data_IF_394135523189
#
_entry.id   IF_394135523189
#
_cell.length_a   1.000
_cell.length_b   1.000
_cell.length_c   1.000
_cell.angle_alpha   90.00
_cell.angle_beta   90.00
_cell.angle_gamma   90.00
#
_symmetry.space_group_name_H-M   'P 1'
#
loop_
_entity.id
_entity.type
_entity.pdbx_description
1 polymer ?
#
# COMPACT_ATOMS: atom_id res chain seq x y z
N UNK A 1 58.46 -79.68 -22.49
CA UNK A 1 59.58 -79.06 -23.32
C UNK A 1 59.63 -77.62 -22.81
N UNK A 2 61.12 -77.34 -22.07
CA UNK A 2 62.28 -76.56 -21.96
C UNK A 2 62.12 -74.86 -22.74
N UNK A 3 61.76 -74.40 -21.84
CA UNK A 3 62.93 -72.95 -21.78
C UNK A 3 63.58 -72.36 -22.63
N UNK A 4 63.57 -71.23 -22.64
CA UNK A 4 64.57 -70.07 -22.60
C UNK A 4 64.66 -68.78 -22.62
N UNK A 5 64.26 -67.97 -21.75
CA UNK A 5 64.62 -66.92 -21.18
C UNK A 5 65.51 -66.06 -21.66
N UNK A 6 65.76 -64.67 -21.19
CA UNK A 6 66.72 -63.43 -21.77
C UNK A 6 65.88 -62.13 -21.41
N UNK A 7 65.62 -61.58 -19.79
CA UNK A 7 66.74 -61.35 -19.09
C UNK A 7 67.10 -59.59 -19.75
N UNK A 8 67.08 -58.34 -19.16
CA UNK A 8 67.66 -57.63 -18.88
C UNK A 8 67.10 -56.83 -18.09
N UNK A 9 67.93 -56.05 -17.08
CA UNK A 9 67.80 -55.69 -15.48
C UNK A 9 68.00 -54.22 -15.46
N UNK A 10 67.17 -53.20 -15.04
CA UNK A 10 67.25 -52.06 -14.42
C UNK A 10 66.87 -52.22 -13.09
N UNK A 11 67.17 -51.38 -12.34
CA UNK A 11 66.90 -51.19 -11.11
C UNK A 11 66.38 -49.63 -10.54
N UNK A 12 65.93 -49.00 -9.72
CA UNK A 12 65.40 -47.83 -9.22
C UNK A 12 64.99 -46.82 -10.09
N UNK A 13 63.97 -45.81 -9.42
CA UNK A 13 63.89 -45.57 -7.71
C UNK A 13 62.76 -45.16 -7.08
N UNK A 14 62.92 -46.41 -6.16
CA UNK A 14 61.42 -45.31 -5.26
C UNK A 14 61.86 -44.10 -4.72
N UNK A 15 60.66 -43.33 -5.39
CA UNK A 15 60.69 -42.14 -4.48
C UNK A 15 59.00 -42.19 -3.77
N UNK A 16 58.79 -42.14 -2.47
CA UNK A 16 57.73 -41.48 -1.72
C UNK A 16 57.28 -40.20 -2.30
N UNK A 17 56.38 -40.53 -3.10
CA UNK A 17 55.48 -39.08 -3.32
C UNK A 17 54.64 -38.88 -1.40
N UNK A 18 55.81 -37.85 -1.49
CA UNK A 18 55.43 -37.08 0.34
C UNK A 18 54.52 -35.98 -0.52
N UNK A 19 53.21 -36.58 -0.19
CA UNK A 19 51.98 -35.47 -0.43
C UNK A 19 52.60 -34.51 0.28
N UNK A 20 52.47 -33.54 -0.29
CA UNK A 20 52.47 -32.03 0.40
C UNK A 20 51.11 -32.07 0.80
N UNK A 21 50.79 -32.80 1.69
CA UNK A 21 49.58 -32.30 2.31
C UNK A 21 49.17 -30.67 2.65
N UNK A 22 48.51 -30.26 1.82
CA UNK A 22 48.10 -29.07 1.70
C UNK A 22 47.94 -28.20 3.28
N UNK A 23 49.25 -27.32 3.05
CA UNK A 23 49.12 -26.50 4.51
C UNK A 23 47.72 -25.69 4.72
N UNK A 24 46.79 -25.79 3.83
CA UNK A 24 45.71 -25.30 3.79
C UNK A 24 44.41 -25.98 3.72
N UNK A 25 44.78 -27.60 3.59
CA UNK A 25 43.41 -28.53 3.54
C UNK A 25 43.03 -28.68 4.94
N UNK A 26 43.74 -28.32 5.86
CA UNK A 26 43.63 -28.46 7.89
C UNK A 26 42.61 -26.92 7.92
N UNK A 27 43.13 -26.01 6.88
CA UNK A 27 42.27 -24.98 7.41
C UNK A 27 40.84 -24.73 6.59
N UNK A 28 41.44 -25.07 5.50
CA UNK A 28 40.21 -25.32 4.56
C UNK A 28 38.89 -26.15 5.01
N UNK A 29 39.05 -27.05 5.79
CA UNK A 29 38.50 -28.33 6.15
C UNK A 29 37.64 -27.85 7.31
N UNK A 30 36.55 -26.95 6.89
CA UNK A 30 35.47 -26.02 7.81
C UNK A 30 34.45 -27.43 8.03
N UNK A 31 34.31 -27.56 9.01
CA UNK A 31 33.72 -28.62 9.42
C UNK A 31 31.76 -28.14 8.18
N UNK A 32 30.57 -28.43 7.56
CA UNK A 32 29.78 -28.03 7.36
C UNK A 32 28.50 -27.47 8.74
N UNK A 33 28.70 -26.44 8.90
CA UNK A 33 27.65 -25.82 9.67
C UNK A 33 26.02 -26.69 9.42
N UNK A 34 25.59 -27.63 9.81
CA UNK A 34 24.34 -27.78 9.60
C UNK A 34 22.87 -26.80 10.26
N UNK A 35 22.93 -25.74 9.44
CA UNK A 35 21.76 -24.32 10.42
C UNK A 35 20.92 -25.28 10.52
N UNK A 36 19.99 -25.49 11.34
CA UNK A 36 18.56 -26.31 11.13
C UNK A 36 17.61 -24.58 10.41
N UNK A 37 18.34 -24.96 8.80
CA UNK A 37 17.70 -23.74 8.20
C UNK A 37 16.30 -23.50 7.70
N UNK A 38 15.42 -24.99 8.24
CA UNK A 38 13.56 -24.91 8.21
C UNK A 38 13.31 -24.21 9.24
N UNK A 39 13.74 -24.15 10.81
CA UNK A 39 13.16 -23.40 11.82
C UNK A 39 13.42 -21.74 11.95
N UNK A 40 14.51 -21.43 11.18
CA UNK A 40 15.01 -20.12 11.05
C UNK A 40 13.94 -19.56 10.28
N UNK A 41 13.69 -20.22 8.95
CA UNK A 41 12.64 -19.86 7.65
C UNK A 41 11.82 -20.27 8.25
N UNK A 42 10.61 -20.83 9.23
CA UNK A 42 9.30 -20.57 9.45
C UNK A 42 9.20 -19.49 10.69
N UNK A 43 10.25 -19.05 11.71
CA UNK A 43 10.29 -18.09 12.68
C UNK A 43 9.93 -16.17 11.90
N UNK A 44 11.42 -16.71 10.73
CA UNK A 44 11.07 -15.46 9.92
C UNK A 44 9.99 -15.25 8.92
N UNK A 45 9.60 -16.10 8.52
CA UNK A 45 7.88 -16.47 8.06
C UNK A 45 6.86 -15.65 8.78
N UNK A 46 6.67 -16.58 10.40
CA UNK A 46 5.64 -15.98 11.08
C UNK A 46 6.26 -14.34 11.38
N UNK A 47 7.31 -13.93 11.85
CA UNK A 47 7.84 -12.76 11.98
C UNK A 47 6.87 -11.69 11.01
N UNK A 48 7.23 -12.26 9.69
CA UNK A 48 6.76 -11.74 8.34
C UNK A 48 5.16 -11.24 8.78
N UNK A 49 4.49 -12.53 8.74
CA UNK A 49 3.22 -12.61 9.04
C UNK A 49 2.35 -11.96 9.91
N UNK A 50 3.27 -11.71 10.94
CA UNK A 50 2.80 -10.90 12.36
C UNK A 50 2.98 -9.50 11.43
N UNK A 51 3.99 -8.97 11.22
CA UNK A 51 3.89 -7.66 10.68
C UNK A 51 3.39 -6.94 9.75
N UNK A 52 3.18 -8.05 8.74
CA UNK A 52 2.34 -7.99 7.90
C UNK A 52 0.73 -7.47 7.90
N UNK A 53 0.38 -8.58 8.97
CA UNK A 53 -1.44 -8.47 9.55
C UNK A 53 -1.19 -7.28 10.06
N UNK A 54 -0.17 -6.84 10.95
CA UNK A 54 -0.40 -5.37 12.11
C UNK A 54 -0.67 -4.30 10.99
N UNK A 55 0.33 -4.38 10.17
CA UNK A 55 0.22 -3.17 9.20
C UNK A 55 -0.68 -3.16 8.05
N UNK A 56 -1.16 -4.04 7.85
CA UNK A 56 -2.71 -4.15 7.10
C UNK A 56 -3.31 -3.47 7.90
N UNK A 57 -3.68 -3.43 9.11
CA UNK A 57 -4.72 -3.33 10.08
C UNK A 57 -4.54 -1.93 10.13
N UNK A 58 -3.01 -1.31 11.00
CA UNK A 58 -2.87 -0.15 10.54
C UNK A 58 -2.92 0.88 9.64
N UNK A 59 -2.58 0.45 8.44
CA UNK A 59 -3.58 0.94 7.32
C UNK A 59 -4.33 1.10 6.86
N UNK A 60 -5.73 -0.17 7.27
CA UNK A 60 -6.95 0.36 7.41
C UNK A 60 -7.88 1.17 8.25
N UNK A 61 -7.52 1.23 9.63
CA UNK A 61 -7.75 1.96 10.47
C UNK A 61 -6.94 3.29 10.29
N UNK A 62 -5.65 3.80 9.39
CA UNK A 62 -5.66 4.82 9.14
C UNK A 62 -6.47 5.47 8.26
N UNK A 63 -7.23 4.69 6.65
CA UNK A 63 -7.77 4.62 5.66
C UNK A 63 -9.26 5.07 6.13
N UNK A 64 -10.00 4.55 7.38
CA UNK A 64 -11.29 4.53 8.01
C UNK A 64 -10.95 5.95 8.42
N UNK A 65 -10.58 6.29 9.31
CA UNK A 65 -10.31 7.67 9.68
C UNK A 65 -10.01 8.61 9.24
N UNK A 66 -9.13 8.56 7.83
CA UNK A 66 -9.32 10.00 6.90
C UNK A 66 -10.79 9.74 6.38
N UNK A 67 -11.13 8.76 5.97
CA UNK A 67 -13.17 9.03 5.63
C UNK A 67 -14.04 9.64 6.61
N UNK A 68 -13.87 9.51 7.54
CA UNK A 68 -14.68 9.45 9.05
C UNK A 68 -14.26 11.15 8.97
N UNK A 69 -13.33 11.49 9.37
CA UNK A 69 -12.47 12.94 9.04
C UNK A 69 -13.23 13.96 7.68
N UNK A 70 -12.94 13.35 6.55
CA UNK A 70 -13.48 14.40 5.49
C UNK A 70 -15.08 13.99 5.34
N UNK A 71 -16.18 13.18 5.65
CA UNK A 71 -17.69 12.63 6.11
C UNK A 71 -17.64 14.60 6.95
N UNK A 72 -17.16 13.99 8.38
CA UNK A 72 -16.92 15.24 9.00
C UNK A 72 -17.38 16.86 8.84
N UNK A 73 -16.20 16.67 8.00
CA UNK A 73 -15.70 18.14 7.06
C UNK A 73 -16.73 18.61 6.28
N UNK A 74 -16.74 17.59 5.36
CA UNK A 74 -17.97 17.97 4.34
C UNK A 74 -19.01 18.04 5.07
N UNK A 75 -19.75 17.64 6.41
CA UNK A 75 -20.88 17.78 6.75
C UNK A 75 -21.08 18.88 7.34
N UNK A 76 -19.87 19.86 7.85
CA UNK A 76 -20.28 20.78 8.42
C UNK A 76 -20.23 22.13 7.46
N UNK A 77 -19.52 21.77 6.07
CA UNK A 77 -19.51 22.62 5.20
C UNK A 77 -21.54 22.51 4.55
N UNK A 78 -21.81 21.69 4.37
CA UNK A 78 -23.74 21.33 3.87
C UNK A 78 -24.07 22.08 4.72
N UNK A 79 -24.01 22.14 6.17
CA UNK A 79 -24.84 22.45 7.16
C UNK A 79 -25.01 23.85 7.19
N UNK A 80 -23.30 24.67 6.98
CA UNK A 80 -23.54 25.57 6.79
C UNK A 80 -24.20 26.57 5.58
N UNK A 81 -24.16 25.70 4.47
CA UNK A 81 -24.47 25.98 3.25
C UNK A 81 -25.94 26.20 3.66
N UNK A 82 -26.73 24.82 4.13
CA UNK A 82 -28.29 25.17 4.68
C UNK A 82 -28.95 26.11 5.48
N UNK A 83 -27.94 26.78 6.09
CA UNK A 83 -28.48 27.19 6.91
C UNK A 83 -28.58 29.03 5.95
N UNK A 84 -27.47 29.12 4.99
CA UNK A 84 -27.45 30.39 4.41
C UNK A 84 -28.53 30.24 3.16
N UNK A 85 -28.98 28.98 2.82
CA UNK A 85 -30.04 28.41 2.38
C UNK A 85 -31.88 29.50 3.18
N UNK A 86 -31.88 28.92 4.15
CA UNK A 86 -32.76 29.02 5.20
C UNK A 86 -33.14 30.93 5.46
N UNK A 87 -32.37 31.67 4.91
CA UNK A 87 -31.93 32.87 5.06
C UNK A 87 -32.73 33.22 3.49
N UNK A 88 -32.23 32.97 2.34
CA UNK A 88 -33.09 32.91 1.19
C UNK A 88 -32.24 34.43 0.18
N UNK A 89 -31.29 34.72 0.98
CA UNK A 89 -30.71 36.18 0.19
C UNK A 89 -29.83 34.92 -1.26
N UNK A 90 -30.16 35.59 -2.18
CA UNK A 90 -29.36 34.92 -3.34
C UNK A 90 -28.38 35.29 -3.59
N UNK A 91 -27.37 36.21 -3.67
CA UNK A 91 -26.29 36.76 -3.50
C UNK A 91 -25.33 35.66 -2.73
N UNK A 92 -25.97 35.88 -1.23
CA UNK A 92 -25.28 34.48 -0.23
C UNK A 92 -25.50 33.36 -0.71
N UNK A 93 -26.59 33.11 -0.72
CA UNK A 93 -26.55 31.31 -1.10
C UNK A 93 -25.52 31.24 -2.55
N UNK A 94 -25.29 31.85 -3.66
CA UNK A 94 -24.60 31.44 -4.49
C UNK A 94 -22.74 31.66 -4.36
N UNK A 95 -23.01 32.48 -3.13
CA UNK A 95 -21.10 33.27 -2.51
C UNK A 95 -21.04 31.29 -2.15
N UNK A 96 -21.95 31.15 -1.04
CA UNK A 96 -21.36 29.89 0.13
C UNK A 96 -21.55 28.88 -0.88
N UNK A 97 -22.54 28.83 -1.96
CA UNK A 97 -22.36 27.51 -3.05
C UNK A 97 -21.03 27.38 -3.71
N UNK A 98 -20.88 28.42 -4.20
CA UNK A 98 -19.07 28.26 -4.46
C UNK A 98 -18.05 28.01 -3.41
N UNK A 99 -18.44 28.47 -2.25
CA UNK A 99 -17.52 28.43 -1.34
C UNK A 99 -17.53 26.93 -0.85
N UNK A 100 -18.31 26.26 -0.88
CA UNK A 100 -18.70 25.05 -0.09
C UNK A 100 -18.14 23.99 -1.83
N UNK A 101 -18.31 24.36 -3.31
CA UNK A 101 -17.54 23.12 -4.02
C UNK A 101 -16.39 23.48 -3.86
N UNK A 102 -15.56 24.68 -3.92
CA UNK A 102 -14.25 25.10 -3.85
C UNK A 102 -13.89 24.35 -2.73
N UNK A 103 -13.98 24.47 -1.13
CA UNK A 103 -13.74 23.29 -0.03
C UNK A 103 -13.79 21.89 -0.13
N UNK A 104 -15.32 21.77 -0.68
CA UNK A 104 -15.26 20.00 -1.04
C UNK A 104 -14.00 19.44 -1.75
N UNK A 105 -14.14 20.23 -2.98
CA UNK A 105 -13.21 19.77 -3.93
C UNK A 105 -11.42 19.64 -3.34
N UNK A 106 -11.09 20.61 -2.76
CA UNK A 106 -9.87 20.65 -2.08
C UNK A 106 -9.75 19.57 -1.08
N UNK A 107 -10.80 19.58 -0.09
CA UNK A 107 -10.73 18.15 0.83
C UNK A 107 -10.60 16.57 -0.25
N UNK A 108 -11.21 16.76 -1.23
CA UNK A 108 -11.36 15.45 -2.34
C UNK A 108 -10.12 15.10 -2.48
N UNK A 109 -9.27 16.40 -2.82
CA UNK A 109 -8.09 16.01 -3.17
C UNK A 109 -7.14 15.58 -1.96
N UNK A 110 -7.26 16.28 -1.14
CA UNK A 110 -6.67 15.79 -0.10
C UNK A 110 -6.66 14.61 0.81
N UNK A 111 -7.64 14.29 0.68
CA UNK A 111 -8.36 12.59 0.99
C UNK A 111 -7.35 11.78 0.18
N UNK A 112 -7.44 12.12 -1.29
CA UNK A 112 -7.37 11.23 -1.92
C UNK A 112 -5.80 11.14 -1.66
N UNK A 113 -4.97 12.23 -1.85
CA UNK A 113 -3.27 12.52 -1.41
C UNK A 113 -2.86 11.27 -0.38
N UNK A 114 -3.75 11.78 1.10
CA UNK A 114 -3.56 11.09 2.27
C UNK A 114 -3.33 9.62 2.12
N UNK A 115 -4.96 9.43 1.86
CA UNK A 115 -5.12 7.89 1.22
C UNK A 115 -3.99 7.02 0.41
N UNK A 116 -3.93 7.64 -0.43
CA UNK A 116 -2.49 7.13 -0.69
C UNK A 116 -0.88 7.37 0.07
N UNK A 117 -0.54 7.97 0.73
CA UNK A 117 0.67 8.71 1.53
C UNK A 117 0.58 6.83 2.31
N UNK A 118 -0.42 6.71 2.78
CA UNK A 118 -0.65 5.49 4.03
C UNK A 118 -0.58 4.36 3.08
N UNK A 119 -1.13 3.69 2.30
CA UNK A 119 -0.60 2.92 1.40
C UNK A 119 0.81 2.98 0.59
N UNK A 120 1.61 3.99 0.85
CA UNK A 120 2.78 4.16 0.53
C UNK A 120 3.65 3.84 2.23
N UNK A 121 3.04 4.08 2.84
CA UNK A 121 4.17 3.95 4.31
C UNK A 121 3.91 2.72 4.42
N UNK A 122 3.02 2.05 4.18
CA UNK A 122 2.55 0.05 4.18
C UNK A 122 3.62 -0.64 3.54
N UNK A 123 3.84 0.33 2.40
CA UNK A 123 4.71 -0.73 1.62
C UNK A 123 6.30 -0.26 2.12
N UNK A 124 7.03 1.24 2.22
CA UNK A 124 8.26 1.15 2.78
C UNK A 124 8.28 0.58 4.30
N UNK A 125 7.51 0.00 5.33
CA UNK A 125 7.61 -0.62 5.95
C UNK A 125 7.79 -2.13 5.56
N UNK A 126 6.88 -2.76 4.27
CA UNK A 126 6.96 -4.27 3.76
C UNK A 126 8.35 -4.50 3.58
N UNK A 127 8.97 -3.22 2.57
CA UNK A 127 9.74 -3.59 2.00
C UNK A 127 11.02 -4.16 3.01
N UNK A 128 11.21 -3.28 4.14
CA UNK A 128 12.15 -3.36 5.23
C UNK A 128 11.90 -4.93 5.60
N UNK A 129 10.57 -5.49 5.90
CA UNK A 129 10.48 -6.58 6.63
C UNK A 129 10.65 -7.75 5.02
N UNK A 130 10.02 -7.88 3.97
CA UNK A 130 10.64 -8.67 2.70
C UNK A 130 12.55 -8.43 2.48
N UNK A 131 12.86 -7.48 2.88
CA UNK A 131 14.72 -7.55 3.14
C UNK A 131 14.93 -8.59 3.49
N UNK A 132 14.50 -8.93 4.91
CA UNK A 132 15.28 -9.48 5.95
C UNK A 132 14.48 -10.91 5.72
N UNK A 133 13.75 -11.70 4.60
CA UNK A 133 13.36 -12.49 4.35
C UNK A 133 14.91 -13.49 3.60
N UNK A 134 15.09 -14.50 3.99
CA UNK A 134 15.74 -15.33 2.51
C UNK A 134 15.22 -14.93 1.37
N UNK A 135 15.93 -14.86 0.45
CA UNK A 135 15.97 -14.52 -1.37
C UNK A 135 14.47 -15.29 -1.83
N UNK A 136 14.52 -16.32 -1.78
CA UNK A 136 13.55 -17.57 -2.19
C UNK A 136 12.30 -16.58 -1.82
N UNK A 137 11.74 -16.17 -0.67
CA UNK A 137 10.40 -15.98 -0.15
C UNK A 137 9.96 -14.79 -1.18
N UNK A 138 11.30 -13.65 -0.82
CA UNK A 138 11.19 -11.97 -0.92
C UNK A 138 10.82 -11.58 -2.33
N UNK A 139 10.57 -12.65 -3.45
CA UNK A 139 9.53 -12.25 -4.87
C UNK A 139 8.42 -12.83 -4.64
N UNK A 140 7.73 -13.52 -3.79
CA UNK A 140 6.71 -13.72 -3.52
C UNK A 140 5.79 -12.75 -2.58
N UNK A 141 6.82 -12.56 -1.41
CA UNK A 141 6.21 -11.53 -0.68
C UNK A 141 5.97 -10.56 -1.09
N UNK A 142 7.12 -9.69 -2.09
CA UNK A 142 6.71 -8.54 -2.86
C UNK A 142 5.26 -8.27 -3.94
N UNK A 143 5.04 -9.29 -4.10
CA UNK A 143 4.00 -9.39 -5.31
C UNK A 143 2.49 -9.77 -4.04
N UNK A 144 2.74 -10.04 -2.83
CA UNK A 144 1.30 -10.68 -2.19
C UNK A 144 1.43 -8.44 -1.08
N UNK A 145 2.53 -8.17 -1.14
CA UNK A 145 2.15 -6.19 -0.95
C UNK A 145 1.61 -5.34 -1.99
N UNK A 146 2.15 -6.06 -3.31
CA UNK A 146 1.58 -4.94 -4.73
C UNK A 146 0.60 -5.29 -4.82
N UNK A 147 0.05 -6.78 -4.76
CA UNK A 147 -1.69 -7.36 -4.94
C UNK A 147 -2.39 -6.29 -3.84
N UNK A 148 -2.14 -6.31 -2.93
CA UNK A 148 -2.67 -5.67 -2.04
C UNK A 148 -2.71 -4.08 -1.91
N UNK A 149 -1.51 -3.46 -2.33
CA UNK A 149 -1.68 -1.85 -2.55
C UNK A 149 -2.48 -1.84 -3.81
N UNK A 150 -2.23 -2.49 -5.06
CA UNK A 150 -3.34 -2.39 -5.94
C UNK A 150 -5.11 -2.38 -5.75
N UNK A 151 -5.53 -3.16 -5.22
CA UNK A 151 -6.38 -3.39 -5.15
C UNK A 151 -7.35 -2.03 -4.43
N UNK A 152 -6.35 -1.51 -2.65
CA UNK A 152 -7.10 -0.74 -2.46
C UNK A 152 -6.44 1.15 -3.36
N UNK A 153 -5.15 1.09 -3.55
CA UNK A 153 -5.33 1.93 -5.03
C UNK A 153 -6.06 2.42 -6.32
N UNK A 154 -6.78 1.39 -6.59
CA UNK A 154 -8.26 1.47 -7.51
C UNK A 154 -9.58 1.60 -6.62
N UNK A 155 -9.47 1.52 -5.60
CA UNK A 155 -10.68 1.74 -4.78
C UNK A 155 -10.75 3.33 -4.47
N UNK A 156 -9.47 3.89 -4.16
CA UNK A 156 -9.27 5.19 -3.65
C UNK A 156 -9.68 6.11 -5.02
N UNK A 157 -9.28 5.36 -6.25
CA UNK A 157 -9.47 6.11 -7.60
C UNK A 157 -10.66 5.97 -7.72
N UNK A 158 -11.59 5.50 -7.89
CA UNK A 158 -13.21 5.05 -7.81
C UNK A 158 -14.04 6.03 -7.06
N UNK A 159 -13.39 6.28 -5.37
CA UNK A 159 -14.11 7.06 -3.98
C UNK A 159 -13.81 8.07 -4.67
N UNK A 160 -12.53 8.80 -5.18
CA UNK A 160 -12.11 10.46 -5.87
C UNK A 160 -13.56 10.95 -7.06
N UNK A 161 -13.33 9.92 -8.08
CA UNK A 161 -14.02 10.33 -9.21
C UNK A 161 -15.76 9.93 -9.00
N UNK A 162 -16.02 9.06 -7.94
CA UNK A 162 -17.73 9.61 -7.16
C UNK A 162 -17.62 10.50 -6.54
N UNK A 163 -16.73 10.79 -5.29
CA UNK A 163 -17.11 12.57 -5.29
C UNK A 163 -16.79 13.62 -5.73
N UNK A 164 -16.12 13.48 -6.80
CA UNK A 164 -16.32 14.28 -8.02
C UNK A 164 -17.21 14.33 -8.63
N UNK A 165 -18.01 13.53 -8.69
CA UNK A 165 -19.55 13.35 -9.92
C UNK A 165 -20.75 14.54 -8.55
N UNK A 166 -20.46 13.54 -7.59
CA UNK A 166 -21.29 14.44 -6.59
C UNK A 166 -20.97 16.12 -6.47
N UNK A 167 -20.51 16.40 -6.08
CA UNK A 167 -19.50 17.85 -6.38
C UNK A 167 -20.30 18.50 -7.77
N UNK A 168 -19.84 17.61 -9.09
CA UNK A 168 -20.34 18.21 -9.89
C UNK A 168 -21.94 18.90 -10.30
N UNK A 169 -22.34 16.99 -9.72
CA UNK A 169 -24.14 17.34 -9.76
C UNK A 169 -24.65 18.43 -8.13
N UNK A 170 -23.87 18.80 -7.23
CA UNK A 170 -24.54 19.66 -6.15
C UNK A 170 -23.93 20.98 -6.79
N UNK A 171 -22.67 21.63 -7.40
CA UNK A 171 -22.47 22.60 -8.79
C UNK A 171 -23.98 22.99 -9.43
N UNK A 172 -24.36 22.31 -10.16
CA UNK A 172 -25.20 22.08 -11.19
C UNK A 172 -26.85 22.18 -10.53
N UNK A 173 -26.58 21.58 -9.83
CA UNK A 173 -28.26 21.78 -8.90
C UNK A 173 -28.78 23.12 -8.49
N UNK A 174 -30.01 23.66 -8.88
CA UNK A 174 -31.01 25.05 -8.48
C UNK A 174 -31.26 24.44 -7.16
N UNK A 175 -30.43 25.33 -5.90
CA UNK A 175 -31.07 25.02 -4.52
C UNK A 175 -31.73 26.06 -3.64
N UNK A 176 -32.03 27.08 -4.24
CA UNK A 176 -32.92 28.15 -4.24
C UNK A 176 -34.20 28.29 -5.12
N UNK A 177 -35.15 27.88 -4.92
CA UNK A 177 -36.54 27.77 -5.67
C UNK A 177 -37.20 29.09 -5.33
N UNK A 178 -37.40 30.61 -6.52
CA UNK A 178 -38.27 31.07 -6.17
C UNK A 178 -39.87 31.18 -6.15
N UNK A 179 -40.78 30.54 -5.38
CA UNK A 179 -42.39 30.67 -6.14
C UNK A 179 -42.53 31.72 -5.81
N UNK A 180 -43.13 32.11 -7.10
CA UNK A 180 -43.98 33.34 -7.44
C UNK A 180 -45.39 32.77 -6.62
N UNK A 181 -45.60 33.21 -5.94
CA UNK A 181 -47.13 33.15 -4.86
C UNK A 181 -47.95 34.40 -6.08
N UNK A 182 -49.17 33.30 -6.47
CA UNK A 182 -49.77 34.67 -7.23
C UNK A 182 -50.51 35.54 -6.00
N UNK A 183 -49.80 36.89 -5.53
CA UNK A 183 -50.58 38.08 -4.85
C UNK A 183 -52.06 38.11 -5.26
N UNK A 184 -53.26 36.96 -4.26
CA UNK A 184 -54.47 37.31 -4.38
C UNK A 184 -54.84 38.54 -4.15
N UNK A 185 -54.91 39.37 -4.97
CA UNK A 185 -55.97 40.47 -5.60
C UNK A 185 -57.01 39.84 -5.18
N UNK A 186 -57.55 39.96 -3.58
CA UNK A 186 -58.76 40.21 -3.26
C UNK A 186 -59.44 41.39 -3.27
N UNK A 187 -59.37 42.25 -4.36
CA UNK A 187 -60.61 43.23 -4.48
C UNK A 187 -61.40 42.80 -5.31
N UNK A 188 -62.37 42.89 -4.09
CA UNK A 188 -63.75 42.70 -5.11
C UNK A 188 -65.13 43.71 -4.25
N UNK A 189 -65.14 44.69 -4.56
CA UNK A 189 -66.00 45.70 -4.33
C UNK A 189 -67.39 45.28 -3.86
N UNK A 190 -67.67 45.53 -2.61
CA UNK A 190 -69.29 45.61 -2.43
C UNK A 190 -69.83 46.23 -0.92
#
# INVERSE_FOLDING_TARGET
>A
MKNILFSLLTIFFLSPVIGQESLIADIMNVDAVNINESEKYQEALEEYQKAYDEEVAKMDEALTKLGEDYVKEVTGLIDGFTKTLDEGVEKDVKNEKQSVVTQVTTLTMLLKSNKKKEIQNFKNVMDLEIRALPKTFASDKNKEVEEAMTERKGNIESEFKANQMVIAQFKNTEHLIKTNEPVSSGDSNG
#
